data_IF_610445599727
#
_entry.id   IF_610445599727
#
_cell.length_a   1.000
_cell.length_b   1.000
_cell.length_c   1.000
_cell.angle_alpha   90.00
_cell.angle_beta   90.00
_cell.angle_gamma   90.00
#
_symmetry.space_group_name_H-M   'P 1'
#
loop_
_entity.id
_entity.type
_entity.pdbx_description
1 polymer ?
#
# COMPACT_ATOMS: atom_id res chain seq x y z
N UNK A 1 6.66 10.13 7.62
CA UNK A 1 5.24 9.44 7.19
C UNK A 1 5.00 8.84 7.25
N UNK A 2 3.70 8.34 7.31
CA UNK A 2 2.38 7.34 7.14
C UNK A 2 1.71 7.27 6.08
N UNK A 3 1.92 6.41 5.58
CA UNK A 3 0.89 5.65 4.14
C UNK A 3 0.60 4.50 4.17
N UNK A 4 -1.15 4.48 4.12
CA UNK A 4 -1.92 3.14 3.70
C UNK A 4 -2.37 3.15 1.85
N UNK A 5 -1.90 1.90 1.49
CA UNK A 5 -2.23 2.35 0.41
C UNK A 5 -3.67 0.71 -0.42
N UNK A 6 -4.40 1.43 -0.53
CA UNK A 6 -5.78 0.35 -0.39
C UNK A 6 -6.02 0.27 -1.74
N UNK A 7 -7.03 -0.81 -2.23
CA UNK A 7 -7.73 -0.37 -3.64
C UNK A 7 -8.03 -2.09 -4.82
N UNK A 8 -8.74 -1.85 -5.47
CA UNK A 8 -8.63 -3.30 -5.93
C UNK A 8 -7.60 -4.57 -6.55
N UNK A 9 -7.82 -5.18 -6.36
CA UNK A 9 -6.95 -6.21 -7.02
C UNK A 9 -6.34 -5.75 -7.46
N UNK A 10 -5.29 -6.76 -8.33
CA UNK A 10 -4.43 -6.51 -9.63
C UNK A 10 -4.30 -5.02 -9.83
N UNK A 11 -4.43 -3.80 -9.06
CA UNK A 11 -4.35 -2.70 -9.40
C UNK A 11 -2.79 -2.05 -9.87
N UNK A 12 -2.12 -2.89 -8.60
CA UNK A 12 -0.32 -2.61 -8.51
C UNK A 12 -0.35 -1.53 -7.15
N UNK A 13 -0.72 -2.41 -6.21
CA UNK A 13 -0.97 -1.68 -4.66
C UNK A 13 0.40 -1.95 -4.06
N UNK A 14 0.94 -3.23 -4.25
CA UNK A 14 2.07 -3.53 -3.69
C UNK A 14 3.29 -2.62 -4.49
N UNK A 15 3.61 -2.96 -5.71
CA UNK A 15 4.23 -2.41 -6.46
C UNK A 15 4.25 -0.68 -6.01
N UNK A 16 3.28 0.01 -5.73
CA UNK A 16 3.22 1.43 -5.22
C UNK A 16 3.78 1.71 -4.07
N UNK A 17 3.41 0.53 -3.08
CA UNK A 17 3.59 0.42 -1.43
C UNK A 17 5.65 0.14 -1.61
N UNK A 18 5.86 -0.58 -2.22
CA UNK A 18 7.36 -0.84 -1.97
C UNK A 18 8.14 0.62 -2.92
N UNK A 19 7.85 0.85 -4.09
CA UNK A 19 8.36 2.35 -4.40
C UNK A 19 8.08 3.29 -2.92
N UNK A 20 6.90 3.70 -2.57
CA UNK A 20 6.96 4.45 -1.24
C UNK A 20 7.84 4.13 -0.60
N UNK A 21 7.89 2.89 0.10
CA UNK A 21 9.18 2.56 0.83
C UNK A 21 10.23 2.99 0.47
N UNK A 22 10.95 2.87 -0.32
CA UNK A 22 12.25 2.83 -0.90
C UNK A 22 12.45 4.82 -0.91
N UNK A 23 11.64 5.54 -1.81
CA UNK A 23 11.45 6.81 -1.45
C UNK A 23 11.33 7.49 -0.08
N UNK A 24 10.51 6.85 0.82
CA UNK A 24 10.21 7.84 2.02
C UNK A 24 11.57 6.94 3.04
N UNK A 25 12.50 5.98 2.98
CA UNK A 25 12.78 5.18 3.84
C UNK A 25 11.97 4.69 4.89
N UNK A 26 11.38 4.65 4.71
CA UNK A 26 9.94 3.77 5.70
C UNK A 26 9.69 2.23 5.39
N UNK A 27 9.89 1.24 6.69
CA UNK A 27 9.59 -0.10 6.45
C UNK A 27 8.02 -0.14 5.63
N UNK A 28 7.65 -1.17 4.92
CA UNK A 28 6.79 -1.65 4.29
C UNK A 28 6.37 -2.81 4.81
N UNK A 29 4.87 -3.03 5.02
CA UNK A 29 4.37 -3.96 5.19
C UNK A 29 3.06 -4.55 4.64
N UNK A 30 3.66 -5.57 4.06
CA UNK A 30 2.73 -6.29 2.76
C UNK A 30 1.42 -7.12 3.50
N UNK A 31 0.24 -6.57 3.97
CA UNK A 31 -0.76 -7.85 4.72
C UNK A 31 -1.09 -8.81 3.96
N UNK A 32 -0.57 -9.13 2.78
CA UNK A 32 -0.96 -10.38 2.33
C UNK A 32 -0.01 -11.35 2.89
N UNK A 33 1.35 -10.91 3.62
CA UNK A 33 2.23 -11.88 4.12
C UNK A 33 2.00 -11.72 5.43
N UNK A 34 1.10 -11.38 6.03
CA UNK A 34 0.69 -11.33 7.00
C UNK A 34 -0.41 -12.40 7.14
N UNK A 35 -1.52 -12.22 6.47
CA UNK A 35 -3.04 -13.01 6.34
C UNK A 35 -2.20 -14.06 5.85
N UNK A 36 -1.47 -14.74 5.07
CA UNK A 36 -0.88 -16.36 4.39
C UNK A 36 0.47 -16.52 5.03
N UNK A 37 0.42 -17.93 5.00
CA UNK A 37 1.30 -18.91 5.44
C UNK A 37 1.98 -19.54 3.83
N UNK A 38 2.47 -20.15 4.05
CA UNK A 38 3.58 -21.02 2.61
C UNK A 38 2.42 -21.92 2.21
N UNK A 39 1.78 -21.79 1.23
CA UNK A 39 0.68 -22.69 0.04
C UNK A 39 -0.65 -22.00 0.51
N UNK A 40 -0.52 -20.74 0.73
CA UNK A 40 -1.88 -20.15 0.96
C UNK A 40 -2.82 -20.33 1.95
N UNK A 41 -2.15 -21.18 2.91
CA UNK A 41 -2.63 -21.43 4.51
C UNK A 41 -3.37 -19.86 4.95
N UNK A 42 -4.28 -19.85 5.13
CA UNK A 42 -4.34 -18.43 6.54
C UNK A 42 -4.00 -18.74 7.65
N UNK A 43 -3.61 -17.37 8.47
CA UNK A 43 -2.77 -17.28 9.74
C UNK A 43 -3.92 -17.25 10.54
N UNK A 44 -3.39 -17.34 11.61
CA UNK A 44 -4.47 -17.30 12.72
C UNK A 44 -4.42 -15.78 12.93
N UNK A 45 -5.75 -15.40 12.82
CA UNK A 45 -6.82 -13.63 12.95
C UNK A 45 -5.99 -13.50 14.18
N UNK A 46 -5.52 -13.96 15.57
CA UNK A 46 -5.28 -13.48 16.38
C UNK A 46 -3.96 -12.80 16.62
N UNK A 47 -3.05 -13.98 15.74
CA UNK A 47 -1.60 -13.66 15.13
C UNK A 47 -1.40 -13.01 14.34
N UNK A 48 -1.90 -12.99 12.95
CA UNK A 48 -1.88 -11.71 12.23
C UNK A 48 -2.14 -10.55 12.51
N UNK A 49 -3.10 -10.09 13.45
CA UNK A 49 -3.64 -9.55 14.16
C UNK A 49 -2.54 -8.30 14.80
N UNK A 50 -2.03 -9.52 15.84
CA UNK A 50 -0.97 -8.63 16.64
C UNK A 50 0.27 -8.34 15.76
N UNK A 51 0.66 -9.04 14.89
CA UNK A 51 1.90 -8.77 14.28
C UNK A 51 1.72 -6.91 13.57
N UNK A 52 0.61 -7.20 12.75
CA UNK A 52 0.13 -5.67 12.29
C UNK A 52 0.22 -4.54 13.33
N UNK A 53 -0.83 -4.90 14.66
CA UNK A 53 -0.37 -3.67 15.66
C UNK A 53 1.34 -3.93 16.63
N UNK A 54 1.83 -4.98 16.35
CA UNK A 54 3.39 -4.73 16.88
C UNK A 54 4.13 -3.75 15.93
N UNK A 55 3.76 -3.97 14.38
CA UNK A 55 4.74 -2.96 13.49
C UNK A 55 4.17 -1.58 13.75
N UNK A 56 3.14 -1.32 13.51
CA UNK A 56 2.29 0.18 13.86
C UNK A 56 2.93 0.66 15.56
N UNK A 57 3.52 -0.38 16.42
CA UNK A 57 4.12 0.37 17.64
C UNK A 57 5.03 0.69 17.20
N UNK A 58 6.15 -0.03 16.57
CA UNK A 58 7.57 -0.11 16.63
C UNK A 58 7.84 1.28 15.57
N UNK A 59 6.86 1.12 14.58
CA UNK A 59 7.32 2.50 13.54
C UNK A 59 6.37 3.20 13.81
N UNK A 60 6.29 3.80 14.63
CA UNK A 60 5.12 5.14 15.22
C UNK A 60 6.04 6.51 14.80
N UNK A 61 6.94 6.78 15.50
CA UNK A 61 7.84 7.70 14.75
C UNK A 61 8.58 7.77 13.67
N UNK A 62 8.72 6.76 13.32
CA UNK A 62 9.50 6.55 11.96
C UNK A 62 9.17 6.56 10.54
N UNK A 63 7.82 6.35 11.02
CA UNK A 63 6.65 6.12 9.96
C UNK A 63 6.47 5.02 9.33
N UNK A 64 6.13 5.08 8.51
CA UNK A 64 5.36 3.23 7.35
C UNK A 64 4.82 3.05 6.27
N UNK A 65 4.41 2.02 5.36
CA UNK A 65 3.77 1.85 4.26
C UNK A 65 3.33 1.13 4.69
N UNK A 66 2.04 0.73 4.72
CA UNK A 66 0.85 -0.51 4.78
C UNK A 66 -0.16 -0.80 3.46
N UNK A 67 0.61 -2.12 3.04
CA UNK A 67 -0.60 -1.80 1.66
C UNK A 67 -0.87 -3.20 1.95
N UNK A 68 -2.89 -3.34 1.67
CA UNK A 68 -3.74 -4.04 1.34
C UNK A 68 -5.04 -3.96 1.93
N UNK A 69 -6.25 -4.16 1.76
CA UNK A 69 -7.22 -3.70 2.25
C UNK A 69 -8.37 -4.47 4.01
N UNK A 70 -7.14 -5.27 4.35
CA UNK A 70 -8.01 -6.21 5.13
C UNK A 70 -8.63 -5.33 6.70
N UNK A 71 -9.70 -5.20 6.47
CA UNK A 71 -10.80 -4.54 7.65
C UNK A 71 -10.34 -5.08 9.58
N UNK A 72 -10.06 -6.49 9.16
CA UNK A 72 -9.50 -7.35 10.52
C UNK A 72 -8.28 -6.32 11.26
N UNK A 73 -7.58 -6.14 10.22
CA UNK A 73 -5.86 -5.43 10.42
C UNK A 73 -5.63 -4.32 11.20
N UNK A 74 -6.57 -3.71 12.16
CA UNK A 74 -7.20 -2.66 12.40
C UNK A 74 -7.04 -1.15 11.77
N UNK A 75 -7.68 -1.71 10.66
CA UNK A 75 -8.01 -0.77 9.85
C UNK A 75 -8.23 0.40 9.93
N UNK A 76 -8.99 1.25 10.73
CA UNK A 76 -9.75 2.41 11.81
C UNK A 76 -8.32 2.83 12.10
N UNK A 77 -7.41 2.11 13.03
CA UNK A 77 -6.28 2.49 13.13
C UNK A 77 -5.55 3.31 12.25
N UNK A 78 -5.01 1.96 11.45
CA UNK A 78 -4.33 2.37 10.03
C UNK A 78 -4.75 3.67 9.26
N UNK A 79 -5.86 3.92 9.37
CA UNK A 79 -6.65 4.86 8.23
C UNK A 79 -6.88 6.21 9.03
N UNK A 80 -6.73 5.84 10.38
CA UNK A 80 -6.64 7.43 11.64
C UNK A 80 -5.09 7.93 11.99
N UNK A 81 -4.18 7.14 12.06
CA UNK A 81 -2.76 7.58 11.28
C UNK A 81 -1.71 7.50 10.46
N UNK A 82 -2.25 7.41 9.53
CA UNK A 82 -1.99 7.66 8.05
C UNK A 82 -1.91 9.10 7.60
N UNK A 83 -1.20 9.78 7.11
CA UNK A 83 -0.72 11.25 6.70
C UNK A 83 -1.36 10.89 5.51
N UNK A 84 -0.96 10.07 4.32
CA UNK A 84 -1.87 9.78 3.01
C UNK A 84 -2.16 8.60 3.35
N UNK A 85 -3.06 8.34 2.18
CA UNK A 85 -4.27 6.87 2.08
C UNK A 85 -4.18 7.24 0.63
N UNK A 86 -3.86 6.16 -0.32
CA UNK A 86 -3.68 6.26 -1.68
C UNK A 86 -4.62 4.96 -2.24
N UNK A 87 -5.87 5.62 -3.11
CA UNK A 87 -6.56 4.77 -3.61
C UNK A 87 -6.67 3.82 -4.80
N UNK A 88 -5.80 3.15 -5.09
CA UNK A 88 -5.74 2.08 -6.51
C UNK A 88 -7.50 2.21 -6.75
N UNK A 89 -8.14 3.05 -7.66
CA UNK A 89 -9.10 2.88 -8.01
C UNK A 89 -9.06 2.31 -9.44
N UNK A 90 -8.81 1.62 -9.94
CA UNK A 90 -8.16 1.18 -11.88
C UNK A 90 -9.21 0.34 -11.76
N UNK A 91 -9.94 0.65 -13.26
CA UNK A 91 -11.35 -0.20 -13.91
C UNK A 91 -10.36 -1.87 -14.14
N UNK A 92 -11.40 -2.40 -14.36
CA UNK A 92 -11.26 -4.06 -14.63
C UNK A 92 -10.07 -4.23 -15.68
N UNK A 93 -10.34 -3.17 -16.72
CA UNK A 93 -9.62 -3.47 -18.32
C UNK A 93 -8.28 -3.53 -17.80
N UNK A 94 -7.66 -2.75 -17.00
CA UNK A 94 -6.66 -2.20 -16.20
C UNK A 94 -6.21 -3.44 -15.31
N UNK A 95 -7.14 -4.18 -14.82
CA UNK A 95 -7.04 -5.12 -13.35
C UNK A 95 -6.26 -6.43 -14.46
N UNK A 96 -7.35 -6.87 -15.42
CA UNK A 96 -7.48 -7.98 -15.37
C UNK A 96 -6.20 -8.27 -16.07
N UNK A 97 -5.64 -7.68 -17.25
CA UNK A 97 -4.57 -7.59 -18.31
C UNK A 97 -3.15 -8.06 -17.12
N UNK A 98 -3.27 -7.10 -16.30
CA UNK A 98 -2.24 -6.64 -14.92
C UNK A 98 -2.05 -8.32 -14.25
N UNK A 99 -3.23 -8.63 -14.14
CA UNK A 99 -3.03 -10.07 -12.90
C UNK A 99 -2.63 -11.07 -14.33
N UNK A 100 -3.40 -11.00 -15.39
CA UNK A 100 -2.97 -12.25 -16.56
C UNK A 100 -1.02 -12.18 -16.42
N UNK A 101 -0.76 -11.19 -17.03
CA UNK A 101 0.66 -10.45 -16.64
C UNK A 101 1.54 -11.05 -15.95
N UNK A 102 0.72 -10.88 -14.27
CA UNK A 102 1.62 -11.14 -13.06
C UNK A 102 1.70 -12.99 -12.98
N UNK A 103 0.95 -13.23 -13.15
CA UNK A 103 0.26 -14.72 -13.14
C UNK A 103 1.29 -15.42 -14.79
N UNK A 104 1.46 -15.11 -15.93
CA UNK A 104 2.60 -15.26 -16.29
C UNK A 104 3.96 -14.85 -16.07
N UNK A 105 4.58 -14.09 -15.72
CA UNK A 105 5.77 -13.40 -15.23
C UNK A 105 6.16 -14.19 -13.69
N UNK A 106 5.17 -15.01 -12.86
CA UNK A 106 5.75 -15.25 -11.91
C UNK A 106 5.11 -16.31 -11.35
N UNK A 107 4.99 -17.14 -12.02
CA UNK A 107 4.40 -18.92 -12.66
C UNK A 107 5.62 -19.43 -12.04
N UNK A 108 4.91 -20.49 -11.13
CA UNK A 108 5.97 -20.56 -10.35
C UNK A 108 7.31 -20.70 -8.91
N UNK A 109 6.84 -19.31 -8.79
CA UNK A 109 7.53 -18.04 -8.18
C UNK A 109 6.56 -17.16 -7.05
N UNK A 110 7.28 -16.89 -5.40
CA UNK A 110 6.06 -16.46 -5.13
C UNK A 110 6.92 -14.93 -5.81
N UNK A 111 6.56 -13.80 -5.26
CA UNK A 111 6.28 -12.34 -5.28
C UNK A 111 6.73 -11.67 -3.78
N UNK A 112 7.81 -10.88 -3.92
CA UNK A 112 8.20 -10.08 -2.75
C UNK A 112 7.27 -9.62 -2.04
N UNK A 113 6.05 -9.36 -2.14
CA UNK A 113 4.91 -9.11 -1.36
C UNK A 113 3.62 -9.87 -1.17
N UNK A 114 4.23 -10.80 -1.21
CA UNK A 114 3.49 -12.43 -1.04
C UNK A 114 4.20 -13.64 0.41
N UNK A 115 3.88 -14.28 1.10
CA UNK A 115 4.25 -15.12 1.63
C UNK A 115 5.30 -16.04 0.89
N UNK A 116 6.41 -16.53 0.80
CA UNK A 116 7.13 -17.49 0.23
C UNK A 116 6.36 -18.90 0.37
N UNK A 117 6.50 -19.71 -0.98
CA UNK A 117 5.81 -20.77 -1.24
C UNK A 117 4.04 -20.38 -1.88
N UNK A 118 3.93 -19.23 -1.45
CA UNK A 118 2.48 -19.12 -2.54
C UNK A 118 3.07 -18.31 -3.76
N UNK A 119 2.48 -19.23 -4.76
CA UNK A 119 2.56 -19.27 -6.33
C UNK A 119 1.59 -18.22 -6.38
N UNK A 120 2.09 -17.41 -7.52
CA UNK A 120 1.04 -16.59 -8.17
C UNK A 120 -0.45 -17.99 -8.42
N UNK A 121 -1.35 -17.78 -8.03
CA UNK A 121 -2.68 -18.67 -8.89
C UNK A 121 -3.35 -17.35 -9.61
N UNK A 122 -4.01 -18.03 -10.91
CA UNK A 122 -5.06 -17.28 -11.99
C UNK A 122 -6.16 -18.62 -11.80
N UNK A 123 -6.49 -18.88 -10.60
CA UNK A 123 -7.97 -19.68 -10.57
C UNK A 123 -9.26 -18.75 -11.19
N UNK A 124 -10.07 -19.60 -11.35
CA UNK A 124 -11.37 -18.89 -11.76
C UNK A 124 -11.89 -18.24 -10.81
N UNK A 125 -12.00 -18.50 -9.09
CA UNK A 125 -12.45 -18.14 -8.15
C UNK A 125 -11.61 -16.23 -8.26
N UNK A 126 -10.14 -16.45 -8.13
CA UNK A 126 -9.43 -15.06 -8.46
C UNK A 126 -10.00 -14.23 -9.47
N UNK A 127 -9.89 -14.61 -10.54
CA UNK A 127 -10.80 -14.00 -11.88
C UNK A 127 -12.38 -13.84 -11.71
N UNK A 128 -12.71 -14.14 -11.07
CA UNK A 128 -14.32 -13.89 -10.70
C UNK A 128 -13.88 -12.82 -9.74
N UNK A 129 -13.40 -12.67 -8.73
CA UNK A 129 -12.98 -11.30 -7.71
C UNK A 129 -12.82 -10.63 -8.47
N UNK A 130 -11.71 -10.13 -9.02
CA UNK A 130 -11.39 -9.07 -9.78
C UNK A 130 -12.52 -8.47 -10.82
N UNK A 131 -13.38 -9.48 -11.43
CA UNK A 131 -14.24 -9.12 -12.59
C UNK A 131 -15.89 -8.82 -11.76
N UNK A 132 -15.50 -9.26 -10.58
CA UNK A 132 -17.01 -8.89 -10.09
C UNK A 132 -17.40 -9.32 -8.10
N UNK A 133 -16.76 -9.68 -7.45
CA UNK A 133 -16.84 -10.17 -5.80
C UNK A 133 -16.00 -9.12 -5.21
N UNK A 134 -14.51 -8.91 -6.02
CA UNK A 134 -13.92 -7.67 -5.28
C UNK A 134 -14.44 -6.29 -5.71
N UNK A 135 -15.29 -6.06 -6.40
CA UNK A 135 -16.13 -5.07 -6.24
C UNK A 135 -17.60 -5.07 -6.51
N UNK A 136 -18.04 -5.65 -5.67
CA UNK A 136 -19.63 -5.73 -5.15
C UNK A 136 -19.92 -4.08 -4.80
N UNK A 137 -21.21 -4.58 -4.59
CA UNK A 137 -21.97 -2.91 -3.81
C UNK A 137 -21.58 -2.77 -2.53
N UNK A 138 -20.84 -3.19 -1.41
CA UNK A 138 -21.28 -2.92 -0.24
C UNK A 138 -19.31 -3.15 -0.07
N UNK A 139 -18.65 -3.72 -1.11
CA UNK A 139 -17.14 -3.38 -1.22
C UNK A 139 -16.90 -1.83 -1.96
N UNK A 140 -17.69 -1.57 -3.03
CA UNK A 140 -17.42 -0.06 -3.47
C UNK A 140 -17.88 0.85 -2.27
N UNK A 141 -19.27 0.09 -1.42
CA UNK A 141 -19.50 1.45 -0.02
C UNK A 141 -18.35 1.45 1.19
N UNK A 142 -17.92 0.42 1.49
CA UNK A 142 -16.58 0.31 2.43
C UNK A 142 -15.44 1.24 1.55
N UNK A 143 -15.36 1.42 0.42
CA UNK A 143 -14.46 2.64 -0.25
C UNK A 143 -14.92 3.70 -0.07
N UNK A 144 -16.33 4.25 -0.13
CA UNK A 144 -16.96 5.69 -0.06
C UNK A 144 -16.46 6.00 1.10
N UNK A 145 -17.23 5.30 2.23
CA UNK A 145 -17.29 5.61 3.65
C UNK A 145 -16.13 6.02 4.24
N UNK A 146 -15.34 5.04 3.66
CA UNK A 146 -13.54 5.20 4.24
C UNK A 146 -13.40 6.35 3.28
N UNK A 147 -12.98 7.20 2.17
CA UNK A 147 -13.45 8.39 1.98
C UNK A 147 -13.82 9.52 2.07
N UNK A 148 -14.75 9.27 2.41
CA UNK A 148 -15.94 10.34 3.45
C UNK A 148 -15.45 10.67 4.78
N UNK A 149 -14.66 9.36 5.58
CA UNK A 149 -13.96 9.62 7.04
C UNK A 149 -12.71 10.20 6.95
N UNK A 150 -12.15 10.58 5.44
CA UNK A 150 -10.65 10.74 5.65
C UNK A 150 -10.27 11.72 4.37
N UNK A 151 -11.72 12.84 4.01
CA UNK A 151 -11.52 13.55 2.78
C UNK A 151 -10.20 14.19 2.92
N UNK A 152 -9.69 14.22 3.80
CA UNK A 152 -7.70 15.26 3.75
C UNK A 152 -6.97 14.42 3.08
N UNK A 153 -7.13 13.34 3.34
CA UNK A 153 -5.68 12.18 3.22
C UNK A 153 -6.04 11.23 2.30
N UNK A 154 -7.23 10.69 1.54
CA UNK A 154 -7.22 9.91 0.34
C UNK A 154 -6.99 10.46 -0.77
N UNK A 155 -5.66 9.87 -1.22
CA UNK A 155 -5.73 10.28 -2.98
C UNK A 155 -6.60 9.19 -3.75
N UNK A 156 -6.97 9.45 -4.93
CA UNK A 156 -7.33 8.52 -5.86
C UNK A 156 -7.12 8.25 -6.85
N UNK A 157 -6.20 7.06 -7.07
CA UNK A 157 -5.46 6.96 -8.39
C UNK A 157 -6.30 6.16 -9.02
N UNK A 158 -6.98 6.65 -10.47
CA UNK A 158 -7.36 5.77 -12.00
C UNK A 158 -6.74 5.21 -12.50
N UNK A 159 -5.52 5.77 -12.61
CA UNK A 159 -5.26 5.14 -14.01
C UNK A 159 -3.38 5.65 -13.46
N UNK A 160 -2.68 4.81 -14.35
CA UNK A 160 -1.23 4.48 -14.39
C UNK A 160 -0.22 6.46 -14.01
N UNK A 161 -0.62 7.26 -15.22
CA UNK A 161 -0.57 8.27 -15.03
C UNK A 161 -0.78 9.13 -14.24
N UNK A 162 -1.40 9.23 -13.02
CA UNK A 162 -2.42 9.15 -11.71
C UNK A 162 -0.47 9.17 -10.88
N UNK A 163 -0.43 7.40 -10.52
CA UNK A 163 0.67 7.33 -9.93
C UNK A 163 2.18 8.17 -10.18
N UNK A 164 2.10 8.06 -11.86
CA UNK A 164 3.54 8.27 -12.10
C UNK A 164 3.46 10.04 -11.31
N UNK A 165 2.44 10.78 -11.44
CA UNK A 165 2.46 11.86 -11.45
C UNK A 165 2.79 12.27 -9.70
N UNK A 166 1.76 11.24 -9.40
CA UNK A 166 2.20 11.49 -7.58
C UNK A 166 3.21 11.06 -7.17
N UNK A 167 3.97 10.23 -7.87
CA UNK A 167 5.54 9.83 -7.46
C UNK A 167 6.35 10.70 -7.66
N UNK A 168 5.99 11.27 -8.43
CA UNK A 168 6.84 12.69 -8.81
C UNK A 168 6.90 14.03 -8.00
N UNK A 169 5.60 14.01 -8.17
CA UNK A 169 5.22 15.15 -6.90
C UNK A 169 6.12 15.12 -5.62
N UNK A 170 6.00 13.38 -4.79
CA UNK A 170 6.31 13.43 -3.88
C UNK A 170 8.33 13.29 -3.65
N UNK A 171 8.56 13.25 -5.17
CA UNK A 171 10.59 13.13 -5.29
C UNK A 171 10.95 14.47 -5.44
N UNK A 172 10.05 15.61 -5.80
CA UNK A 172 10.30 16.77 -5.56
C UNK A 172 10.07 17.46 -4.45
N UNK A 173 8.65 16.61 -3.76
CA UNK A 173 8.79 17.64 -2.09
C UNK A 173 10.05 17.47 -1.30
N UNK A 174 10.29 15.84 -1.70
CA UNK A 174 11.93 15.08 -0.82
C UNK A 174 13.12 15.80 -0.83
N UNK A 175 12.96 16.36 -2.52
CA UNK A 175 14.33 17.29 -2.45
C UNK A 175 14.25 18.89 -2.39
N UNK A 176 13.21 19.15 -2.17
CA UNK A 176 13.35 20.60 -1.65
C UNK A 176 12.84 20.32 -0.02
N UNK A 177 12.76 19.26 0.56
CA UNK A 177 12.95 19.40 1.98
C UNK A 177 14.66 19.15 2.59
N UNK A 178 15.09 18.56 1.69
CA UNK A 178 16.25 18.00 1.71
C UNK A 178 17.24 19.07 1.54
N UNK A 179 16.91 20.21 0.53
CA UNK A 179 17.91 21.16 0.32
C UNK A 179 17.77 22.41 1.51
N UNK A 180 16.17 22.12 1.96
CA UNK A 180 15.78 23.33 3.06
C UNK A 180 16.78 22.45 4.64
N UNK A 181 17.32 21.78 4.53
CA UNK A 181 17.76 20.91 5.75
C UNK A 181 19.47 21.88 5.20
N UNK A 182 19.80 21.51 4.31
CA UNK A 182 21.10 21.74 4.34
C UNK A 182 21.39 23.22 4.42
N UNK A 183 20.45 24.05 3.97
CA UNK A 183 20.56 25.37 3.96
C UNK A 183 20.61 26.31 5.21
N UNK A 184 19.71 25.49 5.88
CA UNK A 184 19.14 25.77 7.48
C UNK A 184 20.87 25.61 8.47
N UNK A 185 21.18 24.30 7.92
CA UNK A 185 22.74 24.14 8.68
C UNK A 185 23.54 25.25 8.55
N UNK A 186 24.00 25.70 7.38
CA UNK A 186 24.89 26.60 7.11
C UNK A 186 25.04 27.90 7.62
N UNK A 187 23.34 28.21 7.47
CA UNK A 187 23.29 29.67 8.46
C UNK A 187 23.12 29.79 9.84
N UNK A 188 23.40 28.15 10.88
CA UNK A 188 23.82 28.05 12.33
C UNK A 188 24.83 27.83 12.72
N UNK A 189 26.07 28.26 11.67
CA UNK A 189 26.86 27.98 12.07
C UNK A 189 27.58 29.54 11.81
N UNK A 190 27.21 30.78 11.28
CA UNK A 190 27.85 31.55 11.54
C UNK A 190 27.37 32.57 12.64
N UNK A 191 26.82 32.31 13.48
CA UNK A 191 26.50 33.44 14.71
C UNK A 191 27.10 32.83 15.88
N UNK A 192 28.29 32.07 15.78
CA UNK A 192 28.72 31.71 16.57
C UNK A 192 30.36 31.79 16.36
N UNK A 193 30.87 32.89 15.57
CA UNK A 193 32.38 33.12 16.04
C UNK A 193 32.48 34.83 16.49
#
# INVERSE_FOLDING_TARGET
MKIAVIGYSASGKSTLAARLGEMTGCPVLFLDKVQFLPGWQERDRAEARGMVEDFLNENRERGWVIDGNYANFHQERRMAEADLIFFMDFPRRICLPQALYRNWKYKGRARESIAEGCDEKMDLEFLLWILRDGRSRERRQQFRDLMERHPRKVVVLKRRRDVRHCLELLDRIAAENQNRDRTGKITGNEELR
#
